data_IF_480127005587
#
_entry.id   IF_480127005587
#
_cell.length_a   1.000
_cell.length_b   1.000
_cell.length_c   1.000
_cell.angle_alpha   90.00
_cell.angle_beta   90.00
_cell.angle_gamma   90.00
#
_symmetry.space_group_name_H-M   'P 1'
#
loop_
_entity.id
_entity.type
_entity.pdbx_description
1 polymer ?
#
# COMPACT_ATOMS: atom_id res chain seq x y z
N UNK A 1 35.76 -54.88 37.56
CA UNK A 1 34.35 -54.71 36.50
C UNK A 1 35.50 -55.19 35.58
N UNK A 2 35.32 -56.47 34.57
CA UNK A 2 35.92 -56.83 33.37
C UNK A 2 35.18 -56.28 32.39
N UNK A 3 35.50 -54.98 31.49
CA UNK A 3 34.84 -54.74 30.43
C UNK A 3 35.00 -55.56 29.25
N UNK A 4 34.16 -56.59 28.98
CA UNK A 4 34.63 -57.83 28.05
C UNK A 4 33.93 -56.55 26.63
N UNK A 5 34.83 -56.31 25.87
CA UNK A 5 35.05 -55.94 24.27
C UNK A 5 34.55 -57.08 23.69
N UNK A 6 33.38 -56.43 23.38
CA UNK A 6 32.26 -57.31 22.63
C UNK A 6 33.56 -57.26 20.99
N UNK A 7 33.82 -58.34 20.54
CA UNK A 7 34.18 -58.63 19.01
C UNK A 7 33.34 -57.72 17.58
N UNK A 8 33.95 -56.72 17.37
CA UNK A 8 33.47 -55.65 15.74
C UNK A 8 32.48 -57.27 15.26
N UNK A 9 31.38 -57.13 14.43
CA UNK A 9 30.64 -58.54 13.89
C UNK A 9 31.18 -57.52 13.03
N UNK A 10 32.30 -58.17 11.88
CA UNK A 10 32.11 -57.83 10.74
C UNK A 10 31.14 -57.71 9.45
N UNK A 11 31.08 -56.10 9.14
CA UNK A 11 29.90 -56.00 8.26
C UNK A 11 29.58 -56.52 7.40
N UNK A 12 28.70 -57.26 6.42
CA UNK A 12 28.21 -58.08 5.52
C UNK A 12 29.00 -56.92 4.49
N UNK A 13 29.72 -58.01 3.64
CA UNK A 13 30.50 -57.05 2.40
C UNK A 13 29.27 -56.12 1.64
N UNK A 14 29.64 -55.15 1.67
CA UNK A 14 28.70 -54.16 0.46
C UNK A 14 28.74 -54.17 -0.57
N UNK A 15 27.40 -54.06 -1.62
CA UNK A 15 27.57 -54.34 -2.72
C UNK A 15 28.47 -53.22 -3.50
N UNK A 16 29.15 -53.38 -5.13
CA UNK A 16 30.07 -52.50 -4.55
C UNK A 16 29.30 -51.12 -5.61
N UNK A 17 29.73 -49.79 -5.45
CA UNK A 17 28.89 -48.80 -5.46
C UNK A 17 29.03 -48.60 -7.13
N UNK A 18 28.08 -48.20 -7.78
CA UNK A 18 28.41 -47.44 -9.22
C UNK A 18 29.62 -46.06 -9.41
N UNK A 19 29.72 -46.53 -10.35
CA UNK A 19 30.62 -44.55 -10.87
C UNK A 19 29.60 -43.69 -11.19
N UNK A 20 30.21 -42.71 -10.90
CA UNK A 20 29.68 -41.33 -11.35
C UNK A 20 28.82 -40.93 -12.81
N UNK A 21 27.89 -40.76 -12.80
CA UNK A 21 27.07 -40.51 -14.07
C UNK A 21 27.62 -39.64 -15.42
N UNK A 22 28.26 -38.72 -14.34
CA UNK A 22 28.49 -37.62 -15.87
C UNK A 22 29.87 -37.95 -16.35
N UNK A 23 29.76 -37.61 -17.76
CA UNK A 23 30.61 -38.15 -18.62
C UNK A 23 32.54 -37.69 -18.30
N UNK A 24 33.41 -38.42 -18.15
CA UNK A 24 34.69 -38.60 -18.22
C UNK A 24 34.80 -38.32 -16.61
N UNK A 25 34.00 -38.60 -15.73
CA UNK A 25 34.54 -38.95 -13.78
C UNK A 25 34.31 -40.05 -13.94
N UNK A 26 35.91 -40.86 -13.34
CA UNK A 26 35.92 -41.98 -12.69
C UNK A 26 35.96 -42.13 -11.09
N UNK A 27 35.39 -41.37 -10.67
CA UNK A 27 35.12 -41.55 -9.02
C UNK A 27 33.42 -42.40 -9.18
N UNK A 28 33.85 -42.91 -7.98
CA UNK A 28 32.46 -43.66 -7.19
C UNK A 28 31.42 -42.54 -6.63
N UNK A 29 30.15 -43.57 -7.08
CA UNK A 29 29.02 -42.47 -6.44
C UNK A 29 29.08 -42.34 -5.31
N UNK A 30 28.43 -41.28 -4.58
CA UNK A 30 28.40 -40.60 -3.32
C UNK A 30 27.59 -41.76 -2.55
N UNK A 31 27.83 -41.80 -1.34
CA UNK A 31 26.97 -43.29 -0.36
C UNK A 31 26.40 -42.01 0.63
N UNK A 32 25.50 -41.40 1.02
CA UNK A 32 25.28 -40.77 1.74
C UNK A 32 24.46 -41.32 3.09
N UNK A 33 25.04 -41.54 4.55
CA UNK A 33 24.49 -42.52 5.54
C UNK A 33 23.77 -41.40 6.31
N UNK A 34 22.49 -41.40 6.42
CA UNK A 34 22.00 -40.75 7.60
C UNK A 34 21.87 -41.01 8.87
N UNK A 35 22.56 -40.57 10.14
CA UNK A 35 22.30 -41.00 11.45
C UNK A 35 21.32 -41.38 11.88
N UNK A 36 20.05 -40.77 11.30
CA UNK A 36 18.90 -41.33 12.21
C UNK A 36 18.02 -42.40 11.47
N UNK A 37 18.53 -42.86 10.69
CA UNK A 37 17.63 -44.39 10.03
C UNK A 37 18.24 -45.43 9.53
N UNK A 38 19.65 -45.55 9.85
CA UNK A 38 20.72 -46.37 9.50
C UNK A 38 20.68 -46.56 7.69
N UNK A 39 19.37 -46.23 6.80
CA UNK A 39 19.60 -46.12 5.52
C UNK A 39 20.27 -45.19 4.81
N UNK A 40 21.34 -46.04 3.81
CA UNK A 40 22.33 -45.42 3.38
C UNK A 40 21.46 -44.87 1.77
N UNK A 41 21.48 -43.82 1.25
CA UNK A 41 21.40 -43.79 0.11
C UNK A 41 22.63 -43.48 -0.89
N UNK A 42 22.24 -43.72 -2.07
CA UNK A 42 22.99 -43.80 -3.09
C UNK A 42 22.85 -42.23 -4.32
N UNK A 43 23.58 -41.38 -4.16
CA UNK A 43 23.33 -40.22 -5.29
C UNK A 43 23.90 -40.79 -6.83
N UNK A 44 23.09 -40.58 -7.84
CA UNK A 44 24.12 -40.95 -9.31
C UNK A 44 25.20 -40.24 -9.71
N UNK A 45 25.63 -39.07 -8.56
CA UNK A 45 27.21 -38.67 -8.73
C UNK A 45 27.92 -38.99 -7.79
N UNK A 46 29.27 -38.41 -8.25
CA UNK A 46 30.53 -38.32 -6.83
C UNK A 46 30.47 -37.45 -6.17
N UNK A 47 31.17 -37.25 -4.69
CA UNK A 47 31.38 -36.02 -4.17
C UNK A 47 31.54 -34.67 -4.49
N UNK A 48 32.04 -34.60 -5.60
CA UNK A 48 31.96 -33.58 -6.29
C UNK A 48 31.44 -32.85 -7.10
N UNK A 49 30.64 -33.67 -7.73
CA UNK A 49 28.98 -33.99 -8.45
C UNK A 49 27.77 -34.10 -8.17
N UNK A 50 27.56 -34.24 -7.25
CA UNK A 50 26.64 -34.36 -6.19
C UNK A 50 26.02 -32.94 -5.84
N UNK A 51 24.98 -32.71 -6.00
CA UNK A 51 23.86 -32.05 -5.32
C UNK A 51 23.34 -32.40 -4.02
N UNK A 52 24.26 -31.32 -2.51
CA UNK A 52 23.99 -32.04 -1.12
C UNK A 52 22.44 -32.02 -0.89
N UNK A 53 21.52 -31.14 -1.82
CA UNK A 53 19.86 -31.36 -1.57
C UNK A 53 19.43 -32.67 -1.15
N UNK A 54 18.67 -32.76 -0.07
CA UNK A 54 17.69 -34.15 -0.07
C UNK A 54 16.33 -33.61 -0.21
N UNK A 55 15.56 -34.88 -0.64
CA UNK A 55 14.58 -34.52 -1.23
C UNK A 55 13.63 -36.00 -0.68
N UNK A 56 13.15 -35.62 0.86
CA UNK A 56 12.74 -36.57 1.75
C UNK A 56 14.17 -38.10 1.62
N UNK A 57 13.82 -38.92 1.23
CA UNK A 57 14.92 -40.17 0.93
C UNK A 57 15.75 -40.20 0.13
N UNK A 58 15.65 -39.34 -0.52
CA UNK A 58 16.64 -39.13 -1.92
C UNK A 58 17.18 -38.13 -2.05
N UNK A 59 18.44 -38.17 -2.64
CA UNK A 59 19.18 -37.64 -3.19
C UNK A 59 18.74 -36.81 -4.26
N UNK A 60 18.98 -35.46 -4.43
CA UNK A 60 18.75 -34.53 -5.74
C UNK A 60 19.93 -35.22 -6.86
N UNK A 61 19.10 -35.64 -7.60
CA UNK A 61 19.30 -36.23 -9.44
C UNK A 61 20.45 -35.43 -9.79
N UNK A 62 20.07 -34.14 -9.63
CA UNK A 62 20.53 -33.14 -10.64
C UNK A 62 22.17 -32.73 -10.30
N UNK A 63 23.11 -32.63 -11.06
CA UNK A 63 24.39 -32.58 -10.82
C UNK A 63 24.69 -31.42 -10.38
N UNK A 64 25.50 -31.09 -9.54
CA UNK A 64 26.26 -29.70 -9.09
C UNK A 64 26.77 -28.95 -9.76
N UNK A 65 26.20 -27.24 -9.77
CA UNK A 65 26.76 -26.76 -10.49
C UNK A 65 28.71 -26.64 -10.45
N UNK A 66 29.36 -26.22 -11.74
CA UNK A 66 30.76 -26.12 -11.83
C UNK A 66 31.16 -25.27 -10.42
N UNK A 67 32.17 -24.93 -10.37
CA UNK A 67 32.77 -24.01 -9.05
C UNK A 67 32.45 -24.60 -7.51
N UNK A 68 31.83 -23.06 -6.58
CA UNK A 68 32.26 -23.78 -5.04
C UNK A 68 30.85 -24.18 -4.93
N UNK A 69 29.78 -23.62 -5.21
CA UNK A 69 28.12 -24.13 -4.64
C UNK A 69 28.22 -25.56 -4.55
N UNK A 70 27.84 -25.74 -3.46
CA UNK A 70 26.94 -27.58 -2.93
C UNK A 70 25.66 -27.86 -3.57
N UNK A 71 25.27 -27.20 -3.89
CA UNK A 71 23.88 -27.39 -4.81
C UNK A 71 23.93 -27.29 -6.43
N UNK A 72 22.61 -28.02 -6.97
CA UNK A 72 22.41 -27.75 -8.28
C UNK A 72 21.48 -26.82 -8.66
N UNK A 73 21.43 -26.25 -10.05
CA UNK A 73 20.71 -24.95 -10.05
C UNK A 73 19.61 -24.88 -9.86
N UNK A 74 18.21 -25.93 -10.05
CA UNK A 74 17.73 -25.93 -8.86
C UNK A 74 17.26 -25.62 -7.67
N UNK A 75 18.40 -25.98 -6.97
CA UNK A 75 18.61 -25.75 -5.56
C UNK A 75 19.43 -24.89 -4.95
N UNK A 76 20.13 -24.16 -5.63
CA UNK A 76 21.27 -22.65 -5.69
C UNK A 76 19.79 -21.49 -5.75
N UNK A 77 18.73 -21.44 -6.90
CA UNK A 77 18.10 -20.73 -6.70
C UNK A 77 16.87 -20.58 -5.97
N UNK A 78 16.55 -19.14 -5.56
CA UNK A 78 15.30 -18.95 -4.53
C UNK A 78 14.32 -19.84 -5.00
N UNK A 79 13.51 -19.82 -3.62
CA UNK A 79 12.08 -20.61 -3.84
C UNK A 79 11.18 -19.48 -4.24
N UNK A 80 11.41 -18.07 -4.36
CA UNK A 80 10.44 -17.14 -4.37
C UNK A 80 9.93 -17.09 -6.08
N UNK A 81 8.59 -17.56 -6.37
CA UNK A 81 7.76 -17.39 -7.51
C UNK A 81 8.63 -16.03 -8.46
N UNK A 82 9.13 -16.52 -9.57
CA UNK A 82 9.97 -15.57 -10.74
C UNK A 82 11.31 -15.29 -10.42
N UNK A 83 11.85 -15.41 -9.44
CA UNK A 83 12.91 -14.95 -8.71
C UNK A 83 13.95 -15.97 -8.70
N UNK A 84 15.27 -15.66 -9.96
CA UNK A 84 16.64 -16.09 -10.59
C UNK A 84 17.62 -15.98 -9.59
N UNK A 85 17.33 -15.32 -8.71
CA UNK A 85 18.74 -14.94 -7.68
C UNK A 85 19.47 -16.25 -7.25
N UNK A 86 20.23 -16.52 -6.97
CA UNK A 86 20.63 -16.90 -5.66
C UNK A 86 20.39 -17.29 -4.43
N UNK A 87 20.24 -18.21 -3.69
CA UNK A 87 19.35 -18.00 -2.32
C UNK A 87 21.05 -17.86 -1.60
N UNK A 88 20.49 -16.60 -0.45
CA UNK A 88 21.35 -16.22 0.75
C UNK A 88 21.98 -17.38 1.11
N UNK A 89 23.45 -17.88 1.30
CA UNK A 89 24.52 -18.60 2.36
C UNK A 89 24.21 -19.88 1.69
N UNK A 90 24.37 -20.34 0.53
CA UNK A 90 23.58 -21.52 -0.48
C UNK A 90 25.34 -22.72 -0.07
N UNK A 91 26.42 -21.63 0.06
CA UNK A 91 27.15 -22.42 0.52
C UNK A 91 27.38 -22.63 1.68
N UNK A 92 27.19 -22.03 2.93
CA UNK A 92 27.26 -22.43 4.43
C UNK A 92 26.14 -23.68 4.80
N UNK A 93 25.71 -24.16 3.82
CA UNK A 93 24.56 -25.22 4.36
C UNK A 93 23.63 -25.33 5.35
N UNK A 94 23.36 -23.74 5.85
CA UNK A 94 22.34 -23.48 6.31
C UNK A 94 21.52 -23.43 5.57
N UNK A 95 19.97 -23.62 5.63
CA UNK A 95 18.77 -24.37 4.51
C UNK A 95 18.09 -22.95 4.41
N UNK A 96 18.68 -21.73 3.85
CA UNK A 96 17.85 -20.45 3.21
C UNK A 96 17.08 -20.83 1.58
N UNK A 97 15.95 -21.35 2.02
CA UNK A 97 15.01 -21.45 0.95
C UNK A 97 14.98 -19.82 0.16
N UNK A 98 15.13 -18.80 0.33
CA UNK A 98 15.31 -17.44 -0.34
C UNK A 98 16.63 -16.62 -0.46
N UNK A 99 16.51 -15.82 -1.53
CA UNK A 99 17.65 -15.23 -1.77
C UNK A 99 17.50 -13.35 -0.53
N UNK A 100 18.95 -13.12 -0.78
CA UNK A 100 18.90 -11.75 -0.03
C UNK A 100 17.89 -11.13 -0.33
N UNK A 101 17.55 -10.44 -1.06
CA UNK A 101 16.51 -9.41 -1.74
C UNK A 101 14.76 -10.32 -0.82
N UNK A 102 14.36 -11.70 -0.80
CA UNK A 102 13.13 -12.57 -0.40
C UNK A 102 13.46 -13.28 0.98
N UNK A 103 14.51 -12.90 1.64
CA UNK A 103 14.98 -13.30 3.50
C UNK A 103 14.80 -12.31 4.07
N UNK A 104 13.93 -12.78 4.73
CA UNK A 104 13.73 -11.70 5.78
C UNK A 104 15.02 -10.58 7.02
N UNK A 105 15.14 -9.35 7.09
CA UNK A 105 16.48 -8.82 7.19
C UNK A 105 16.78 -8.88 8.31
N UNK A 106 16.39 -9.43 9.39
CA UNK A 106 16.53 -10.01 10.99
C UNK A 106 17.74 -11.06 11.17
N UNK A 107 18.74 -10.70 11.45
CA UNK A 107 19.64 -11.64 11.54
C UNK A 107 19.47 -13.38 12.02
N UNK A 108 19.64 -13.82 11.56
CA UNK A 108 19.54 -15.32 11.60
C UNK A 108 17.99 -15.87 11.33
N UNK A 109 16.76 -14.71 10.90
CA UNK A 109 15.81 -15.68 10.06
C UNK A 109 15.73 -15.60 8.97
N UNK A 110 15.63 -17.03 8.57
CA UNK A 110 15.53 -17.80 7.34
C UNK A 110 14.41 -17.98 6.61
N UNK A 111 13.63 -17.58 7.10
CA UNK A 111 12.01 -16.99 7.01
C UNK A 111 11.79 -15.96 5.08
N UNK A 112 10.67 -16.48 4.54
CA UNK A 112 10.33 -15.15 3.33
C UNK A 112 9.56 -13.74 4.08
N UNK A 113 10.29 -12.70 3.32
CA UNK A 113 9.61 -11.64 3.54
C UNK A 113 7.98 -11.18 2.84
N UNK A 114 7.29 -10.77 3.93
CA UNK A 114 6.09 -10.65 3.65
C UNK A 114 6.31 -9.52 2.44
N UNK A 115 4.81 -9.28 1.05
CA UNK A 115 5.08 -8.73 -0.01
C UNK A 115 5.75 -7.56 0.19
N UNK A 116 5.29 -6.72 1.40
CA UNK A 116 5.24 -4.83 1.38
C UNK A 116 6.49 -4.89 3.08
N UNK A 117 6.99 -5.79 3.20
CA UNK A 117 8.01 -5.38 4.14
C UNK A 117 9.50 -5.93 3.91
N UNK A 118 10.34 -5.87 4.47
CA UNK A 118 11.95 -5.82 4.68
C UNK A 118 12.29 -7.49 5.29
N UNK A 119 11.03 -7.26 6.58
CA UNK A 119 10.66 -8.74 7.63
C UNK A 119 9.75 -9.72 7.17
N UNK A 120 9.76 -11.01 7.53
CA UNK A 120 8.76 -11.82 7.07
C UNK A 120 6.99 -11.94 7.98
N UNK A 121 6.64 -12.28 7.98
CA UNK A 121 5.05 -12.45 8.71
C UNK A 121 5.48 -12.22 10.32
N UNK A 122 6.24 -13.14 10.61
CA UNK A 122 6.74 -13.02 12.00
C UNK A 122 7.09 -11.60 12.83
N UNK A 123 8.24 -11.09 12.08
CA UNK A 123 9.16 -10.29 12.37
C UNK A 123 8.10 -8.88 11.85
N UNK A 124 7.16 -8.74 10.86
CA UNK A 124 6.57 -7.63 10.35
C UNK A 124 6.14 -7.35 11.47
N UNK A 125 6.41 -6.28 12.28
CA UNK A 125 5.45 -5.23 13.39
C UNK A 125 4.08 -4.77 12.77
N UNK A 126 3.11 -5.93 13.58
CA UNK A 126 2.04 -5.27 13.58
C UNK A 126 1.16 -4.28 13.87
N UNK A 127 0.48 -3.27 13.48
CA UNK A 127 -0.70 -2.38 14.10
C UNK A 127 -0.84 -2.47 15.43
N UNK A 128 -0.71 -1.70 16.12
CA UNK A 128 -0.81 -1.78 17.74
C UNK A 128 -2.70 -1.72 18.15
N UNK A 129 -3.45 -1.31 17.05
CA UNK A 129 -5.18 -1.43 17.25
C UNK A 129 -5.59 -2.62 17.77
N UNK A 130 -5.89 -3.36 18.75
CA UNK A 130 -6.51 -4.74 18.75
C UNK A 130 -7.01 -5.14 17.37
N UNK A 131 -7.27 -6.08 17.33
CA UNK A 131 -7.98 -6.96 15.83
C UNK A 131 -7.48 -6.13 14.24
N UNK A 132 -6.88 -5.43 14.51
CA UNK A 132 -5.64 -4.90 13.07
C UNK A 132 -4.63 -5.99 12.66
N UNK A 133 -4.94 -6.70 11.90
CA UNK A 133 -3.72 -7.22 11.50
C UNK A 133 -2.56 -7.40 10.56
N UNK A 134 -2.58 -5.79 9.75
CA UNK A 134 -2.20 -5.45 9.01
C UNK A 134 -0.95 -4.52 9.46
N UNK A 135 0.04 -4.99 8.71
CA UNK A 135 1.51 -4.58 8.91
C UNK A 135 1.55 -2.99 9.60
N UNK A 136 2.75 -2.19 10.53
CA UNK A 136 2.78 -1.35 10.15
C UNK A 136 3.49 -0.17 9.00
N UNK A 137 2.89 1.05 9.33
CA UNK A 137 4.14 1.70 8.07
C UNK A 137 5.33 1.51 8.43
N UNK A 138 6.15 2.07 7.18
CA UNK A 138 7.56 2.13 7.72
C UNK A 138 8.18 2.89 8.67
N UNK A 139 7.33 4.04 8.46
CA UNK A 139 7.84 5.31 10.13
C UNK A 139 6.74 5.02 11.45
N UNK A 140 6.06 4.64 11.43
CA UNK A 140 4.85 4.56 12.66
C UNK A 140 5.00 3.12 13.19
N UNK A 141 4.01 3.56 14.43
CA UNK A 141 3.23 2.40 15.07
C UNK A 141 1.93 1.86 14.57
N UNK A 142 1.55 2.36 13.41
CA UNK A 142 -0.03 1.81 13.25
C UNK A 142 0.45 1.51 11.71
N UNK A 143 -0.48 0.88 11.06
CA UNK A 143 -0.68 0.52 9.50
C UNK A 143 -1.34 2.00 9.21
N UNK A 144 -1.22 2.01 7.49
CA UNK A 144 -1.19 2.88 6.54
C UNK A 144 -2.62 3.32 6.99
N UNK A 145 -4.04 2.58 7.28
CA UNK A 145 -5.00 2.80 7.69
C UNK A 145 -5.43 3.58 8.77
N UNK A 146 -4.30 3.29 9.82
CA UNK A 146 -4.57 3.41 10.73
C UNK A 146 -3.38 4.88 11.42
N UNK A 147 -2.93 5.36 10.08
CA UNK A 147 -1.77 6.79 10.64
C UNK A 147 -1.91 7.70 9.98
N UNK A 148 -1.81 8.99 10.84
CA UNK A 148 -2.39 10.12 9.98
C UNK A 148 -1.85 10.42 8.52
N UNK A 149 -2.17 10.79 7.69
CA UNK A 149 -1.41 11.08 6.26
C UNK A 149 -0.48 12.03 6.34
N UNK A 150 -0.42 12.68 7.44
CA UNK A 150 1.08 13.34 7.88
C UNK A 150 1.74 12.94 8.29
N UNK A 151 3.53 12.81 7.08
CA UNK A 151 4.09 12.41 7.34
C UNK A 151 5.36 12.09 8.74
N UNK A 152 4.43 13.44 9.55
CA UNK A 152 5.65 13.95 10.70
C UNK A 152 4.41 13.50 11.93
N UNK A 153 3.17 12.68 12.03
CA UNK A 153 2.03 12.70 12.83
C UNK A 153 2.18 11.23 13.18
N UNK A 154 2.59 10.98 14.58
CA UNK A 154 2.23 9.37 14.97
C UNK A 154 1.08 9.38 15.63
N UNK A 155 0.04 9.95 15.37
CA UNK A 155 -1.33 9.93 16.30
C UNK A 155 -2.30 9.35 15.42
N UNK A 156 -2.86 8.29 16.26
CA UNK A 156 -3.88 7.20 15.63
C UNK A 156 -5.32 7.76 15.06
N UNK A 157 -5.21 7.15 14.20
CA UNK A 157 -6.97 7.67 13.08
C UNK A 157 -7.68 6.50 13.41
N UNK A 158 -8.92 7.02 14.06
CA UNK A 158 -10.34 5.87 13.93
C UNK A 158 -11.16 5.74 12.74
N UNK A 159 -10.68 5.50 11.49
CA UNK A 159 -11.06 6.03 10.13
C UNK A 159 -10.37 7.73 9.55
N UNK A 160 -10.74 7.78 8.49
CA UNK A 160 -10.42 8.71 7.53
C UNK A 160 -9.00 8.81 7.13
N UNK A 161 -8.10 10.05 6.62
CA UNK A 161 -7.09 9.92 6.08
C UNK A 161 -6.21 10.69 7.20
N UNK A 162 -6.99 11.48 8.15
CA UNK A 162 -6.06 12.56 9.01
C UNK A 162 -6.73 12.68 10.08
N UNK A 163 -5.89 13.00 11.86
CA UNK A 163 -5.78 12.45 12.87
C UNK A 163 -6.50 13.70 13.35
N UNK A 164 -7.05 13.74 14.81
CA UNK A 164 -8.02 14.79 15.32
C UNK A 164 -7.52 16.22 15.66
N UNK A 165 -6.37 15.89 15.49
CA UNK A 165 -5.24 17.60 15.54
C UNK A 165 -4.92 18.38 14.13
N UNK A 166 -5.22 17.00 12.68
CA UNK A 166 -4.76 17.79 11.78
C UNK A 166 -6.54 17.27 11.11
N UNK A 167 -7.46 17.44 11.76
CA UNK A 167 -9.00 17.03 11.18
C UNK A 167 -9.37 18.83 10.98
N UNK A 168 -8.83 19.77 11.84
CA UNK A 168 -9.39 21.01 11.79
C UNK A 168 -9.09 21.96 10.93
N UNK A 169 -10.09 22.51 9.77
CA UNK A 169 -9.28 23.97 9.26
C UNK A 169 -8.39 24.40 9.39
N UNK A 170 -7.79 24.86 8.62
CA UNK A 170 -6.73 25.62 8.98
C UNK A 170 -6.93 27.44 8.84
N UNK A 171 -8.06 27.67 8.80
CA UNK A 171 -8.55 29.28 9.36
C UNK A 171 -8.59 29.48 10.29
N UNK A 172 -7.74 30.59 11.11
CA UNK A 172 -8.38 31.01 12.25
C UNK A 172 -9.72 30.83 13.10
N UNK A 173 -9.92 30.60 14.10
CA UNK A 173 -11.04 30.22 14.42
C UNK A 173 -12.67 29.20 13.99
N UNK A 174 -12.00 28.07 12.89
CA UNK A 174 -12.77 27.29 12.37
C UNK A 174 -12.25 26.06 13.15
N UNK A 175 -13.42 25.52 14.04
CA UNK A 175 -13.21 23.78 14.23
C UNK A 175 -14.03 22.92 13.50
N UNK A 176 -14.06 23.00 11.86
CA UNK A 176 -14.95 22.53 11.00
C UNK A 176 -13.44 21.48 10.42
N UNK A 177 -13.97 20.23 10.48
CA UNK A 177 -13.13 18.96 9.59
C UNK A 177 -12.76 19.57 8.29
N UNK A 178 -11.35 19.09 7.70
CA UNK A 178 -10.88 19.32 6.39
C UNK A 178 -11.42 18.44 5.54
N UNK A 179 -11.65 18.59 4.20
CA UNK A 179 -12.60 17.65 2.79
C UNK A 179 -11.92 17.78 1.84
N UNK A 180 -10.46 18.44 1.75
CA UNK A 180 -9.86 19.58 0.77
C UNK A 180 -8.65 19.58 1.22
N UNK A 181 -7.33 19.44 1.41
CA UNK A 181 -6.00 19.99 1.40
C UNK A 181 -5.86 20.14 2.81
N UNK A 182 -6.07 21.44 3.10
CA UNK A 182 -5.81 22.41 4.61
C UNK A 182 -7.27 23.07 5.06
N UNK A 183 -8.11 22.90 4.40
CA UNK A 183 -9.71 23.84 4.52
C UNK A 183 -10.99 22.53 4.84
N UNK A 184 -12.07 23.26 4.97
CA UNK A 184 -13.12 22.48 4.90
C UNK A 184 -14.11 22.70 4.53
N UNK A 185 -14.83 22.20 3.95
CA UNK A 185 -16.38 22.11 3.00
C UNK A 185 -16.82 24.09 2.78
N UNK A 186 -16.78 24.52 4.09
CA UNK A 186 -16.94 24.92 3.93
C UNK A 186 -15.95 27.13 3.68
N UNK A 187 -14.69 26.61 3.69
CA UNK A 187 -13.60 27.29 3.22
C UNK A 187 -13.29 27.03 1.65
N UNK A 188 -13.72 25.99 0.91
CA UNK A 188 -13.25 25.63 0.17
C UNK A 188 -14.36 26.66 -1.58
N UNK A 189 -13.10 26.77 -2.42
CA UNK A 189 -13.87 27.97 -3.47
C UNK A 189 -14.58 26.71 -3.84
N UNK A 190 -16.06 27.75 -4.69
CA UNK A 190 -16.71 26.46 -5.53
C UNK A 190 -16.44 26.12 -6.80
N UNK A 191 -15.56 26.87 -7.43
CA UNK A 191 -14.96 26.69 -8.36
C UNK A 191 -14.18 25.47 -8.62
N UNK A 192 -14.44 24.67 -10.27
CA UNK A 192 -13.47 23.21 -9.61
C UNK A 192 -12.07 23.92 -9.77
N UNK A 193 -11.10 23.40 -9.29
CA UNK A 193 -9.55 23.44 -9.48
C UNK A 193 -9.39 24.90 -9.30
N UNK A 194 -9.87 25.30 -8.49
CA UNK A 194 -9.31 26.28 -7.78
C UNK A 194 -8.94 26.33 -6.03
N UNK A 195 -7.11 26.68 -5.90
CA UNK A 195 -6.69 25.83 -4.24
C UNK A 195 -7.03 27.26 -3.51
N UNK A 196 -7.54 28.43 -4.07
CA UNK A 196 -7.89 29.13 -2.88
C UNK A 196 -9.03 28.81 -2.27
N UNK A 197 -8.47 29.54 -0.69
CA UNK A 197 -9.91 29.52 0.41
C UNK A 197 -10.79 30.75 0.29
N UNK A 198 -11.96 30.17 0.91
CA UNK A 198 -12.67 31.71 0.81
C UNK A 198 -12.40 32.30 2.37
N UNK A 199 -12.39 33.74 2.83
CA UNK A 199 -12.40 34.64 3.27
C UNK A 199 -13.30 34.53 4.35
N UNK A 200 -14.59 34.18 4.03
CA UNK A 200 -16.18 34.78 5.45
C UNK A 200 -16.91 33.71 4.73
N UNK A 201 -17.40 33.06 5.82
CA UNK A 201 -18.50 32.19 6.26
C UNK A 201 -19.39 32.26 4.57
N UNK A 202 -19.82 33.93 4.66
CA UNK A 202 -20.76 34.04 3.80
C UNK A 202 -20.73 34.29 2.18
N UNK A 203 -19.17 34.17 1.61
CA UNK A 203 -19.28 34.32 0.54
C UNK A 203 -18.96 32.76 -0.05
N UNK A 204 -19.13 32.04 -1.57
CA UNK A 204 -19.31 31.01 -1.82
C UNK A 204 -17.81 31.08 -2.46
N UNK A 205 -17.20 31.97 -2.96
CA UNK A 205 -15.53 32.21 -3.37
C UNK A 205 -14.81 32.73 -2.69
N UNK A 206 -13.64 32.22 -3.01
CA UNK A 206 -12.20 32.42 -2.87
C UNK A 206 -12.19 34.30 -3.67
N UNK A 207 -11.51 35.36 -2.64
CA UNK A 207 -10.93 36.30 -3.16
C UNK A 207 -10.68 37.05 -5.14
N UNK A 208 -10.36 35.90 -5.42
CA UNK A 208 -9.78 35.92 -6.70
C UNK A 208 -11.22 35.42 -7.64
N UNK A 209 -12.01 34.87 -6.87
CA UNK A 209 -13.64 34.10 -8.05
C UNK A 209 -14.54 35.21 -7.42
N UNK A 210 -14.46 35.84 -6.41
CA UNK A 210 -15.71 36.58 -5.54
C UNK A 210 -15.70 37.89 -6.51
N UNK A 211 -17.03 38.43 -6.27
CA UNK A 211 -17.70 39.46 -7.23
C UNK A 211 -16.94 40.78 -6.15
N UNK A 212 -16.43 41.76 -6.17
CA UNK A 212 -15.84 42.73 -5.78
C UNK A 212 -16.67 43.52 -5.27
N UNK A 213 -18.33 43.18 -5.92
CA UNK A 213 -19.43 44.61 -5.03
C UNK A 213 -19.84 43.83 -3.80
N UNK A 214 -19.45 44.33 -2.38
CA UNK A 214 -19.84 44.19 -1.46
C UNK A 214 -21.61 43.19 -1.14
N UNK A 215 -21.11 41.79 -0.74
CA UNK A 215 -22.72 41.24 -0.36
C UNK A 215 -23.41 40.24 -1.28
N UNK A 216 -22.11 40.63 -2.56
CA UNK A 216 -22.55 40.01 -3.99
C UNK A 216 -22.00 38.55 -3.56
N UNK A 217 -22.90 37.13 -3.94
CA UNK A 217 -22.89 35.79 -3.50
C UNK A 217 -22.27 35.46 -5.27
N UNK A 218 -22.32 36.13 -6.61
CA UNK A 218 -22.16 35.67 -7.83
C UNK A 218 -20.43 35.48 -7.84
N UNK A 219 -19.86 34.67 -9.04
CA UNK A 219 -18.72 34.35 -9.27
C UNK A 219 -18.18 35.64 -10.30
N UNK A 220 -17.06 35.68 -9.88
CA UNK A 220 -16.72 37.09 -10.93
C UNK A 220 -16.64 36.58 -12.57
N UNK A 221 -16.51 37.05 -13.40
CA UNK A 221 -16.41 36.14 -14.89
C UNK A 221 -15.42 36.29 -15.34
N UNK A 222 -14.47 35.25 -15.22
CA UNK A 222 -12.91 35.01 -15.57
C UNK A 222 -12.59 35.62 -17.37
N UNK A 223 -12.29 36.91 -17.57
CA UNK A 223 -12.19 37.67 -18.56
C UNK A 223 -10.33 37.45 -18.49
N UNK A 224 -9.95 36.95 -18.99
CA UNK A 224 -8.57 36.93 -19.90
C UNK A 224 -7.54 37.29 -18.49
N UNK A 225 -6.80 36.68 -18.10
CA UNK A 225 -5.60 36.22 -17.26
C UNK A 225 -4.78 37.52 -15.99
N UNK A 226 -5.83 38.94 -15.72
CA UNK A 226 -5.13 39.40 -15.47
C UNK A 226 -6.18 40.05 -14.25
N UNK A 227 -7.07 39.13 -13.71
CA UNK A 227 -8.23 39.55 -12.01
C UNK A 227 -9.61 39.84 -12.86
N UNK A 228 -10.35 39.17 -12.97
CA UNK A 228 -11.75 39.07 -12.94
C UNK A 228 -12.21 39.82 -11.90
N UNK A 229 -12.67 41.15 -11.77
CA UNK A 229 -13.07 41.80 -10.31
C UNK A 229 -14.69 41.58 -10.11
N UNK A 230 -15.35 41.75 -11.26
CA UNK A 230 -17.24 42.05 -10.82
C UNK A 230 -17.32 40.53 -11.53
N UNK A 231 -18.94 39.93 -11.30
CA UNK A 231 -19.46 38.98 -11.63
C UNK A 231 -20.84 39.31 -13.00
N UNK A 232 -21.27 38.80 -13.83
CA UNK A 232 -22.08 39.25 -14.85
C UNK A 232 -22.92 40.76 -14.88
N UNK A 233 -23.80 40.51 -13.54
CA UNK A 233 -24.73 41.73 -13.23
C UNK A 233 -23.62 42.45 -13.09
N UNK A 234 -22.65 42.77 -12.59
CA UNK A 234 -21.57 44.22 -11.85
C UNK A 234 -20.56 44.21 -12.96
N UNK A 235 -20.64 43.50 -13.98
CA UNK A 235 -19.56 43.72 -15.38
C UNK A 235 -20.62 44.86 -16.51
N UNK A 236 -20.30 46.14 -16.74
CA UNK A 236 -20.45 46.51 -18.53
C UNK A 236 -21.03 45.53 -19.17
N UNK A 237 -22.23 45.92 -19.50
CA UNK A 237 -22.82 45.57 -20.48
C UNK A 237 -22.58 45.57 -21.99
N UNK A 238 -21.14 46.85 -22.24
CA UNK A 238 -20.85 46.78 -23.54
C UNK A 238 -19.53 45.63 -24.00
N UNK A 239 -19.43 45.52 -24.55
CA UNK A 239 -18.84 44.13 -24.91
C UNK A 239 -16.70 44.83 -24.68
N UNK A 240 -16.66 43.65 -24.15
CA UNK A 240 -15.53 44.60 -23.64
C UNK A 240 -14.63 44.52 -23.02
N UNK A 241 -15.96 45.56 -22.00
CA UNK A 241 -15.19 46.36 -20.98
C UNK A 241 -15.19 45.59 -19.81
N UNK A 242 -14.29 45.61 -19.29
CA UNK A 242 -14.05 45.51 -17.74
C UNK A 242 -14.28 46.06 -16.30
N UNK A 243 -15.15 47.24 -16.69
CA UNK A 243 -15.55 47.83 -15.88
C UNK A 243 -17.03 48.04 -15.04
N UNK A 244 -16.82 48.16 -13.90
CA UNK A 244 -17.81 47.58 -12.86
C UNK A 244 -19.71 48.78 -13.82
N UNK A 245 -20.37 48.07 -13.80
CA UNK A 245 -21.45 48.53 -13.75
C UNK A 245 -22.09 49.83 -13.15
N UNK A 246 -22.16 50.76 -13.39
CA UNK A 246 -22.97 51.88 -13.04
C UNK A 246 -24.60 51.47 -12.03
N UNK A 247 -24.50 51.57 -11.24
CA UNK A 247 -25.59 51.95 -10.28
C UNK A 247 -27.11 51.49 -10.53
N UNK A 248 -26.99 52.88 -11.60
CA UNK A 248 -28.66 52.94 -12.41
C UNK A 248 -28.12 52.63 -13.85
N UNK A 249 -27.27 51.99 -14.22
CA UNK A 249 -27.64 51.72 -15.57
C UNK A 249 -27.28 50.34 -16.09
N UNK A 250 -27.36 50.15 -17.23
CA UNK A 250 -26.60 49.07 -17.71
C UNK A 250 -24.94 48.70 -18.20
N UNK A 251 -24.53 49.77 -18.14
CA UNK A 251 -23.13 50.47 -18.49
C UNK A 251 -22.49 51.12 -17.22
N UNK A 252 -20.91 50.99 -17.73
CA UNK A 252 -19.98 51.75 -16.69
C UNK A 252 -20.29 53.14 -16.94
N UNK A 253 -19.89 54.41 -16.02
CA UNK A 253 -19.83 55.84 -16.31
C UNK A 253 -19.47 56.38 -17.72
N UNK A 254 -18.28 55.64 -18.13
CA UNK A 254 -17.47 55.94 -18.95
C UNK A 254 -18.52 55.38 -20.80
N UNK A 255 -19.35 54.54 -20.79
CA UNK A 255 -20.37 54.00 -21.37
C UNK A 255 -21.84 54.73 -21.69
N UNK A 256 -22.45 54.87 -20.09
CA UNK A 256 -23.42 55.65 -19.70
C UNK A 256 -23.72 56.57 -20.83
N UNK A 257 -22.63 57.66 -20.79
CA UNK A 257 -22.57 58.76 -20.91
C UNK A 257 -22.98 59.09 -22.87
N UNK A 258 -22.41 57.53 -23.40
CA UNK A 258 -22.61 57.35 -24.94
C UNK A 258 -23.83 56.47 -25.34
N UNK A 259 -24.40 56.52 -24.76
CA UNK A 259 -25.81 55.62 -24.53
C UNK A 259 -26.93 56.61 -24.76
N UNK A 260 -26.77 57.87 -23.81
CA UNK A 260 -27.89 59.04 -24.25
C UNK A 260 -27.60 60.29 -25.87
N UNK A 261 -26.49 60.01 -26.14
CA UNK A 261 -26.39 60.95 -27.78
C UNK A 261 -26.97 60.36 -28.83
N UNK A 262 -26.79 58.45 -29.14
CA UNK A 262 -27.06 58.19 -30.35
C UNK A 262 -28.48 57.34 -30.49
N UNK A 263 -29.65 57.67 -29.64
CA UNK A 263 -30.70 56.68 -29.47
C UNK A 263 -31.84 57.56 -29.33
N UNK A 264 -32.03 58.44 -30.45
CA UNK A 264 -33.67 58.52 -30.53
C UNK A 264 -34.54 57.51 -31.30
N UNK A 265 -34.86 56.92 -30.48
CA UNK A 265 -36.14 55.65 -31.20
C UNK A 265 -37.04 56.24 -32.15
N UNK A 266 -36.25 55.59 -33.52
CA UNK A 266 -37.81 55.33 -34.24
C UNK A 266 -38.19 54.07 -34.09
N UNK A 267 -39.24 53.91 -33.30
CA UNK A 267 -40.23 52.21 -32.61
C UNK A 267 -40.35 51.85 -34.42
N UNK A 268 -39.81 51.03 -34.80
CA UNK A 268 -40.47 49.75 -35.56
C UNK A 268 -41.79 48.95 -34.92
N UNK A 269 -42.92 48.82 -34.84
CA UNK A 269 -44.08 48.06 -34.18
C UNK A 269 -43.58 46.35 -34.25
N UNK A 270 -44.16 45.82 -32.84
CA UNK A 270 -43.73 44.94 -32.84
C UNK A 270 -45.13 44.02 -33.44
N UNK A 271 -44.21 42.70 -34.26
CA UNK A 271 -45.10 41.88 -34.71
C UNK A 271 -45.57 40.80 -34.14
N UNK A 272 -46.87 40.34 -34.38
CA UNK A 272 -47.76 39.32 -33.15
C UNK A 272 -46.95 38.03 -34.02
N UNK A 273 -46.75 37.35 -32.28
CA UNK A 273 -46.49 36.19 -32.50
C UNK A 273 -47.49 35.03 -33.32
N UNK A 274 -47.20 34.31 -33.95
CA UNK A 274 -48.56 33.14 -34.52
C UNK A 274 -47.96 31.69 -33.89
N UNK A 275 -49.49 31.68 -33.37
CA UNK A 275 -49.31 30.32 -32.82
C UNK A 275 -48.44 29.64 -33.27
N UNK A 276 -48.27 28.44 -32.33
CA UNK A 276 -46.95 27.04 -32.50
C UNK A 276 -48.32 26.28 -32.95
N UNK A 277 -47.90 25.62 -34.58
CA UNK A 277 -48.92 24.68 -34.57
C UNK A 277 -48.48 23.33 -33.78
N UNK A 278 -49.21 22.63 -33.56
CA UNK A 278 -48.56 21.10 -32.55
C UNK A 278 -47.90 20.40 -33.56
N UNK A 279 -46.78 20.53 -33.09
CA UNK A 279 -45.90 19.93 -34.12
C UNK A 279 -46.22 18.22 -33.83
N UNK A 280 -47.00 17.61 -34.77
CA UNK A 280 -47.02 15.98 -34.59
C UNK A 280 -45.23 15.40 -34.48
N UNK A 281 -45.49 14.53 -33.40
CA UNK A 281 -43.79 13.67 -33.35
C UNK A 281 -43.92 13.23 -34.47
N UNK A 282 -42.16 13.07 -35.01
CA UNK A 282 -42.26 12.70 -36.10
C UNK A 282 -41.96 11.60 -36.19
N UNK A 283 -41.59 10.69 -36.99
CA UNK A 283 -41.70 9.09 -36.84
C UNK A 283 -40.19 9.13 -36.29
N UNK A 284 -40.34 7.99 -34.83
CA UNK A 284 -38.64 7.37 -34.50
C UNK A 284 -37.78 7.28 -35.09
N UNK A 285 -36.92 7.70 -35.87
CA UNK A 285 -36.05 7.41 -36.51
C UNK A 285 -35.16 5.61 -36.34
N UNK A 286 -35.05 4.80 -36.86
CA UNK A 286 -34.53 3.55 -36.37
C UNK A 286 -33.40 3.59 -35.34
N UNK A 287 -32.36 4.57 -35.81
CA UNK A 287 -31.13 5.17 -34.44
C UNK A 287 -31.49 4.84 -33.29
N UNK A 288 -32.89 5.84 -32.77
CA UNK A 288 -33.73 6.36 -31.77
C UNK A 288 -34.55 5.27 -31.01
N UNK A 289 -34.61 3.94 -32.21
CA UNK A 289 -35.78 2.78 -31.76
C UNK A 289 -34.45 1.76 -31.29
N UNK A 290 -33.13 1.96 -31.96
CA UNK A 290 -32.03 1.39 -30.85
C UNK A 290 -31.75 1.65 -30.31
N UNK A 291 -31.42 3.01 -30.13
CA UNK A 291 -31.05 3.57 -28.21
C UNK A 291 -31.93 3.12 -27.15
N UNK A 292 -33.44 3.67 -27.46
CA UNK A 292 -34.57 2.85 -26.95
C UNK A 292 -34.36 1.70 -26.39
N UNK A 293 -34.14 0.48 -27.51
CA UNK A 293 -33.72 -0.80 -26.92
C UNK A 293 -32.48 -1.32 -26.47
N UNK A 294 -31.47 -0.72 -26.59
CA UNK A 294 -30.39 -0.19 -25.37
C UNK A 294 -30.65 0.26 -24.29
N UNK A 295 -30.95 1.16 -24.13
CA UNK A 295 -31.84 1.79 -22.80
C UNK A 295 -32.36 0.18 -22.19
N UNK A 296 -33.84 0.19 -22.85
CA UNK A 296 -34.49 -1.03 -21.83
C UNK A 296 -33.66 -2.07 -21.34
N UNK A 297 -32.70 -3.05 -22.14
CA UNK A 297 -32.06 -4.02 -21.89
C UNK A 297 -31.47 -3.67 -20.42
N UNK A 298 -30.57 -2.50 -20.76
CA UNK A 298 -29.55 -1.81 -19.17
C UNK A 298 -30.65 -1.87 -17.97
N UNK A 299 -31.84 -0.78 -18.29
CA UNK A 299 -32.70 -1.12 -17.22
C UNK A 299 -33.03 -2.51 -17.16
N UNK A 300 -33.14 -3.37 -17.24
CA UNK A 300 -34.03 -4.80 -17.31
C UNK A 300 -32.24 -5.05 -16.26
N UNK A 301 -31.82 -5.08 -17.24
CA UNK A 301 -29.90 -5.69 -16.57
C UNK A 301 -30.14 -5.52 -14.74
N UNK A 302 -30.11 -3.68 -15.08
CA UNK A 302 -30.20 -3.09 -13.43
C UNK A 302 -31.12 -3.86 -12.36
N UNK A 303 -32.46 -4.07 -13.21
CA UNK A 303 -33.73 -5.09 -12.36
C UNK A 303 -33.26 -6.25 -11.73
N UNK A 304 -32.54 -6.70 -12.72
CA UNK A 304 -32.14 -8.30 -12.67
C UNK A 304 -30.86 -8.09 -11.18
N UNK A 305 -29.89 -7.08 -11.28
CA UNK A 305 -28.93 -7.14 -10.44
C UNK A 305 -29.73 -6.82 -8.85
N UNK A 306 -30.75 -5.75 -8.83
CA UNK A 306 -31.51 -5.41 -7.64
C UNK A 306 -31.85 -6.50 -7.23
N UNK A 307 -32.57 -7.50 -7.94
CA UNK A 307 -33.00 -8.37 -7.66
C UNK A 307 -32.06 -9.23 -6.68
N UNK A 308 -30.71 -9.88 -7.47
CA UNK A 308 -30.12 -10.68 -6.92
C UNK A 308 -29.09 -9.79 -5.31
N UNK A 309 -29.40 -8.90 -5.45
CA UNK A 309 -28.68 -8.09 -4.30
C UNK A 309 -29.71 -8.45 -2.68
N UNK A 310 -31.13 -8.08 -3.25
CA UNK A 310 -32.33 -8.30 -2.30
C UNK A 310 -32.07 -10.05 -2.02
N UNK A 311 -32.29 -10.98 -2.63
CA UNK A 311 -32.21 -12.49 -2.51
C UNK A 311 -30.93 -12.44 -1.42
N UNK A 312 -29.52 -12.13 -1.99
CA UNK A 312 -28.17 -12.10 -1.49
C UNK A 312 -28.66 -12.10 0.23
N UNK A 313 -29.26 -11.11 0.15
CA UNK A 313 -29.55 -10.06 1.80
C UNK A 313 -30.51 -11.16 2.65
N UNK A 314 -31.63 -11.47 2.03
CA UNK A 314 -32.89 -12.20 2.52
C UNK A 314 -31.98 -14.00 3.21
N UNK A 315 -31.18 -14.28 1.92
CA UNK A 315 -30.30 -15.45 1.84
C UNK A 315 -29.18 -15.55 3.63
N UNK A 316 -28.58 -14.10 3.65
CA UNK A 316 -27.64 -13.86 4.68
C UNK A 316 -28.53 -13.72 6.17
N UNK A 317 -29.76 -13.20 6.05
CA UNK A 317 -30.86 -13.27 6.70
C UNK A 317 -30.81 -14.75 7.41
N UNK A 318 -31.25 -15.69 6.47
CA UNK A 318 -31.97 -16.60 6.75
C UNK A 318 -30.52 -17.86 7.40
N UNK A 319 -29.35 -17.58 7.05
CA UNK A 319 -28.14 -18.16 7.31
C UNK A 319 -27.63 -18.06 8.63
N UNK A 320 -27.82 -16.78 9.11
CA UNK A 320 -27.39 -15.91 10.15
C UNK A 320 -28.45 -16.70 11.06
N UNK A 321 -27.19 -17.60 12.05
CA UNK A 321 -27.48 -18.35 13.06
C UNK A 321 -28.61 -17.60 14.22
N UNK A 322 -29.60 -17.84 14.33
CA UNK A 322 -30.21 -16.69 15.74
C UNK A 322 -29.41 -16.76 16.56
N UNK A 323 -29.14 -15.34 17.57
CA UNK A 323 -28.24 -15.27 18.56
C UNK A 323 -28.52 -15.59 19.24
N UNK A 324 -28.43 -17.10 19.64
CA UNK A 324 -28.52 -17.93 21.33
C UNK A 324 -27.97 -16.94 22.35
N UNK A 325 -29.43 -16.37 22.83
CA UNK A 325 -29.79 -15.92 23.88
C UNK A 325 -28.44 -16.17 24.86
N UNK A 326 -27.18 -15.51 25.27
CA UNK A 326 -26.52 -15.78 26.15
C UNK A 326 -27.40 -16.47 27.54
N UNK A 327 -27.18 -17.46 26.85
CA UNK A 327 -27.99 -18.01 28.98
C UNK A 327 -26.91 -17.98 29.26
N UNK A 328 -27.53 -17.05 30.40
CA UNK A 328 -26.78 -17.00 31.78
C UNK A 328 -26.99 -17.88 32.13
N UNK A 329 -25.89 -18.52 32.62
CA UNK A 329 -25.49 -19.48 33.47
C UNK A 329 -25.11 -18.53 34.41
N UNK A 330 -26.32 -18.67 35.36
CA UNK A 330 -25.82 -18.05 36.73
C UNK A 330 -24.99 -19.00 37.07
N UNK A 331 -23.55 -18.55 37.31
CA UNK A 331 -22.68 -18.94 37.94
C UNK A 331 -22.91 -18.00 39.59
N UNK A 332 -24.06 -18.15 40.22
CA UNK A 332 -23.71 -18.37 41.34
C UNK A 332 -22.76 -18.90 42.42
N UNK A 333 -22.02 -18.79 43.10
CA UNK A 333 -22.05 -19.12 43.97
C UNK A 333 -20.75 -20.57 44.11
N UNK A 334 -19.64 -20.55 43.85
CA UNK A 334 -18.60 -21.15 43.85
C UNK A 334 -16.93 -19.86 44.25
N UNK A 335 -16.71 -19.07 44.92
CA UNK A 335 -15.90 -18.30 45.28
C UNK A 335 -15.82 -17.80 46.71
N UNK A 336 -15.86 -18.92 47.51
CA UNK A 336 -15.56 -18.49 48.85
C UNK A 336 -14.63 -19.64 49.35
N UNK A 337 -13.71 -19.47 49.89
CA UNK A 337 -12.03 -20.52 50.07
C UNK A 337 -11.33 -20.24 49.18
N UNK A 338 -10.92 -18.86 48.45
CA UNK A 338 -8.93 -19.05 47.96
C UNK A 338 -8.64 -18.45 49.50
N UNK A 339 -7.44 -19.50 49.37
CA UNK A 339 -6.32 -19.00 51.02
C UNK A 339 -5.48 -17.69 50.20
N UNK A 340 -5.17 -16.71 50.69
CA UNK A 340 -4.45 -15.35 50.87
C UNK A 340 -3.46 -16.14 49.54
N UNK A 341 -3.22 -15.31 49.07
CA UNK A 341 -1.66 -15.20 47.97
C UNK A 341 -0.48 -14.84 48.74
N UNK A 342 0.22 -16.14 49.41
CA UNK A 342 1.33 -16.27 49.71
C UNK A 342 2.61 -15.62 48.51
N UNK A 343 3.43 -14.61 49.68
CA UNK A 343 4.44 -13.20 49.15
C UNK A 343 5.47 -13.96 48.65
N UNK A 344 5.91 -13.81 47.59
CA UNK A 344 6.97 -15.07 46.38
C UNK A 344 7.86 -14.03 46.54
N UNK A 345 8.82 -14.58 47.26
CA UNK A 345 10.51 -13.81 47.86
C UNK A 345 11.48 -14.38 46.63
N UNK A 346 11.48 -13.53 45.43
CA UNK A 346 12.37 -13.62 44.67
C UNK A 346 13.71 -14.33 45.43
N UNK A 347 14.35 -15.12 45.17
CA UNK A 347 15.98 -15.25 45.97
C UNK A 347 16.41 -14.78 44.41
N UNK A 348 17.71 -13.77 45.45
CA UNK A 348 18.57 -13.03 45.36
C UNK A 348 19.45 -13.77 44.32
N UNK A 349 19.77 -14.52 43.39
CA UNK A 349 20.61 -14.91 42.72
C UNK A 349 21.97 -14.19 42.21
N UNK A 350 22.86 -13.61 43.19
CA UNK A 350 23.94 -13.19 43.09
C UNK A 350 25.01 -14.42 42.07
N UNK A 351 25.61 -14.51 40.79
CA UNK A 351 26.12 -15.79 40.68
C UNK A 351 28.14 -14.56 40.10
N UNK A 352 28.89 -14.89 40.09
CA UNK A 352 30.14 -14.56 40.10
C UNK A 352 30.45 -14.06 38.19
N UNK A 353 30.22 -13.30 37.80
CA UNK A 353 31.34 -13.28 36.90
C UNK A 353 32.80 -13.37 36.79
N UNK A 354 32.53 -14.95 36.05
CA UNK A 354 34.45 -14.83 36.00
C UNK A 354 34.70 -14.50 34.94
N UNK A 355 36.11 -13.43 34.79
CA UNK A 355 36.41 -12.87 33.84
C UNK A 355 37.00 -13.24 32.92
N UNK A 356 36.96 -13.52 31.54
CA UNK A 356 37.88 -14.02 30.65
C UNK A 356 38.51 -13.31 30.14
N UNK A 357 39.88 -13.37 30.15
CA UNK A 357 40.98 -12.01 29.28
C UNK A 357 40.49 -11.79 27.74
N UNK A 358 40.50 -10.97 27.23
CA UNK A 358 40.36 -10.40 26.19
C UNK A 358 42.34 -10.95 25.26
N UNK A 359 42.05 -11.85 24.34
CA UNK A 359 42.97 -12.01 23.39
C UNK A 359 43.16 -10.48 22.54
N UNK A 360 44.17 -9.87 22.54
CA UNK A 360 44.96 -9.23 21.33
C UNK A 360 44.85 -9.60 20.66
N UNK A 361 44.56 -9.42 19.13
CA UNK A 361 45.09 -9.95 17.40
C UNK A 361 45.62 -8.84 17.32
N UNK A 362 47.15 -8.15 17.35
CA UNK A 362 47.73 -7.51 16.27
C UNK A 362 47.29 -7.84 15.11
N UNK A 363 46.84 -6.44 14.10
CA UNK A 363 46.02 -6.37 12.76
C UNK A 363 47.41 -5.81 11.87
N UNK A 364 48.46 -6.14 11.68
CA UNK A 364 48.96 -5.30 10.67
C UNK A 364 48.33 -4.82 9.86
N UNK A 365 48.46 -3.81 9.63
CA UNK A 365 47.71 -2.75 7.77
C UNK A 365 48.98 -2.35 7.30
N UNK A 366 49.78 -2.80 6.77
CA UNK A 366 50.26 -2.19 5.44
C UNK A 366 49.30 -1.99 4.55
N UNK A 367 49.23 -0.35 4.52
CA UNK A 367 48.50 -0.02 3.70
C UNK A 367 49.53 1.15 2.82
N UNK A 368 50.18 0.51 1.68
CA UNK A 368 50.98 0.51 0.34
C UNK A 368 50.31 1.67 -0.71
N UNK A 369 50.83 2.87 -0.30
CA UNK A 369 50.74 4.10 -1.13
C UNK A 369 50.67 3.75 -2.66
N UNK A 370 50.21 3.57 -3.49
CA UNK A 370 49.95 4.02 -5.03
C UNK A 370 49.81 5.32 -5.34
N UNK A 371 50.54 6.09 -6.13
CA UNK A 371 50.86 6.90 -6.67
C UNK A 371 49.40 7.49 -7.79
N UNK A 372 49.45 8.78 -7.31
CA UNK A 372 48.68 10.09 -8.71
C UNK A 372 48.95 9.58 -9.86
N UNK A 373 48.55 9.07 -11.03
CA UNK A 373 48.37 9.23 -12.59
C UNK A 373 47.04 10.04 -12.80
N UNK A 374 47.55 11.57 -13.11
CA UNK A 374 46.18 12.19 -13.66
C UNK A 374 46.80 12.43 -15.46
N UNK A 375 45.76 11.44 -16.03
CA UNK A 375 45.80 11.63 -17.73
C UNK A 375 44.50 12.86 -17.81
N UNK A 376 45.41 13.67 -17.80
CA UNK A 376 44.25 14.94 -19.06
C UNK A 376 44.04 14.30 -20.35
N UNK A 377 42.87 14.56 -20.75
CA UNK A 377 42.43 14.32 -22.37
C UNK A 377 41.72 15.53 -22.90
N UNK A 378 42.57 16.29 -23.61
CA UNK A 378 42.01 17.44 -24.41
C UNK A 378 41.54 17.09 -25.45
N UNK A 379 40.59 18.32 -26.29
CA UNK A 379 39.51 18.37 -26.73
C UNK A 379 39.90 18.09 -28.15
N UNK A 380 39.20 17.69 -29.23
CA UNK A 380 39.10 17.88 -30.43
C UNK A 380 37.45 17.77 -31.20
#
# INVERSE_FOLDING_TARGET
MFFQCRPRQSRPPQPPRPACIKPGCFHKALECTMRLHDQGFLSLHCKDHACRQRLGAFMCPNPKEPGVSKYCADHSRCQAEGCTMTRRFADSGLAFAYCQKHTCFLEGCALKRSPNSSMCAIHTPLCLIPTCHDPRSSTGLYCVPHSCADPDCDAVISGGTWCRSHASCTITGCVQPRVIGSLCAQHVCAVRDCDGSRRDAFSTYCPKHACQTPQCPNVAVAVSSSNPRYCASHTCAAPECLNPRAPEGPCCPGHNTWLFEEIRPVMPETPREPAFPSRGRDPITPAEEALARRLKEEEDRLRTLDQLDRDMRQWNESVSPEPREPRMVATERIFAHLPDPVPWEFPSARSPITRRRPRTRSRDSGIGSSAWGSDQTFIS
#
